data_IF_230197916326
#
_entry.id   IF_230197916326
#
_cell.length_a   1.000
_cell.length_b   1.000
_cell.length_c   1.000
_cell.angle_alpha   90.00
_cell.angle_beta   90.00
_cell.angle_gamma   90.00
#
_symmetry.space_group_name_H-M   'P 1'
#
loop_
_entity.id
_entity.type
_entity.pdbx_description
1 polymer ?
#
# COMPACT_ATOMS: atom_id res chain seq x y z
N UNK A 1 -5.91 33.44 -19.88
CA UNK A 1 -5.99 32.00 -19.41
C UNK A 1 -6.77 32.29 -18.64
N UNK A 2 -8.74 31.75 -18.47
CA UNK A 2 -9.26 31.75 -17.50
C UNK A 2 -9.46 30.86 -16.57
N UNK A 3 -9.77 31.08 -15.65
CA UNK A 3 -9.51 30.71 -13.67
C UNK A 3 -9.90 29.05 -14.00
N UNK A 4 -10.79 28.63 -15.00
CA UNK A 4 -11.30 27.52 -15.23
C UNK A 4 -10.54 26.29 -15.66
N UNK A 5 -9.82 26.97 -17.10
CA UNK A 5 -9.18 26.46 -17.61
C UNK A 5 -7.62 25.96 -17.33
N UNK A 6 -7.48 26.91 -15.49
CA UNK A 6 -6.11 26.67 -15.56
C UNK A 6 -6.54 25.46 -14.11
N UNK A 7 -7.72 25.43 -13.67
CA UNK A 7 -7.72 24.28 -12.98
C UNK A 7 -8.57 22.87 -13.14
N UNK A 8 -8.43 23.42 -14.80
CA UNK A 8 -8.74 21.71 -15.66
C UNK A 8 -7.60 21.27 -16.18
N UNK A 9 -6.43 21.61 -16.27
CA UNK A 9 -4.82 21.45 -16.62
C UNK A 9 -4.86 20.87 -15.15
N UNK A 10 -4.97 21.67 -14.05
CA UNK A 10 -4.07 20.88 -12.72
C UNK A 10 -5.34 19.89 -12.60
N UNK A 11 -6.64 19.97 -12.83
CA UNK A 11 -7.20 18.92 -12.24
C UNK A 11 -6.44 17.30 -13.26
N UNK A 12 -5.56 17.84 -14.70
CA UNK A 12 -5.72 16.46 -15.86
C UNK A 12 -4.20 16.05 -14.87
N UNK A 13 -3.24 17.21 -14.49
CA UNK A 13 -2.23 16.83 -13.81
C UNK A 13 -2.17 16.01 -12.82
N UNK A 14 -3.17 16.39 -12.17
CA UNK A 14 -3.05 15.89 -10.94
C UNK A 14 -3.47 13.71 -10.92
N UNK A 15 -4.30 13.54 -11.89
CA UNK A 15 -5.25 12.29 -12.02
C UNK A 15 -3.79 11.58 -12.92
N UNK A 16 -2.97 12.66 -13.68
CA UNK A 16 -1.67 11.74 -14.54
C UNK A 16 -0.86 11.26 -13.56
N UNK A 17 -0.34 12.15 -12.51
CA UNK A 17 0.40 11.69 -11.76
C UNK A 17 -0.10 10.54 -10.91
N UNK A 18 -1.19 10.85 -10.49
CA UNK A 18 -1.91 9.61 -9.86
C UNK A 18 -1.66 7.94 -10.56
N UNK A 19 -2.04 8.40 -11.65
CA UNK A 19 -2.09 7.20 -12.45
C UNK A 19 -0.20 6.73 -12.83
N UNK A 20 0.67 7.55 -12.74
CA UNK A 20 2.18 7.24 -12.52
C UNK A 20 2.44 6.36 -11.10
N UNK A 21 2.10 7.09 -9.86
CA UNK A 21 2.02 6.86 -8.69
C UNK A 21 1.96 5.13 -8.83
N UNK A 22 0.08 4.77 -9.11
CA UNK A 22 -0.47 3.91 -9.09
C UNK A 22 0.35 2.96 -9.64
N UNK A 23 1.05 3.38 -10.86
CA UNK A 23 2.31 1.99 -11.69
C UNK A 23 3.61 1.61 -10.82
N UNK A 24 3.75 2.56 -10.41
CA UNK A 24 4.68 2.57 -9.29
C UNK A 24 4.67 1.45 -8.46
N UNK A 25 3.26 1.85 -7.61
CA UNK A 25 2.78 1.06 -6.88
C UNK A 25 2.39 -0.34 -7.03
N UNK A 26 2.29 -0.78 -7.98
CA UNK A 26 2.36 -1.96 -8.72
C UNK A 26 3.54 -2.72 -8.99
N UNK A 27 4.58 -1.69 -9.09
CA UNK A 27 6.01 -1.98 -9.56
C UNK A 27 6.98 -2.31 -8.18
N UNK A 28 6.11 -1.29 -7.11
CA UNK A 28 6.89 -1.76 -6.15
C UNK A 28 6.60 -2.67 -5.20
N UNK A 29 5.54 -3.26 -5.30
CA UNK A 29 4.83 -4.44 -4.85
C UNK A 29 5.57 -6.13 -5.11
N UNK A 30 5.73 -5.82 -6.35
CA UNK A 30 6.40 -6.82 -7.56
C UNK A 30 7.86 -7.27 -7.01
N UNK A 31 8.84 -6.14 -7.16
CA UNK A 31 10.45 -5.61 -6.74
C UNK A 31 10.23 -6.38 -5.47
N UNK A 32 9.69 -6.04 -3.81
CA UNK A 32 10.35 -5.99 -2.58
C UNK A 32 10.22 -7.22 -2.11
N UNK A 33 11.26 -7.93 -1.17
CA UNK A 33 11.52 -8.87 -0.85
C UNK A 33 10.53 -9.87 -0.28
N UNK A 34 9.79 -9.23 1.04
CA UNK A 34 8.77 -9.63 1.79
C UNK A 34 8.04 -9.09 2.14
N UNK A 35 6.86 -10.04 2.60
CA UNK A 35 5.59 -9.35 2.63
C UNK A 35 5.08 -8.06 3.35
N UNK A 36 5.95 -8.01 4.57
CA UNK A 36 5.69 -6.34 5.54
C UNK A 36 6.22 -5.39 4.62
N UNK A 37 7.30 -5.32 4.01
CA UNK A 37 8.14 -4.33 3.11
C UNK A 37 7.28 -4.04 1.94
N UNK A 38 6.43 -5.45 0.79
CA UNK A 38 5.20 -5.21 0.42
C UNK A 38 4.35 -4.49 0.73
N UNK A 39 3.67 -4.94 1.75
CA UNK A 39 2.64 -4.32 2.24
C UNK A 39 2.21 -3.04 2.52
N UNK A 40 3.99 -2.29 2.97
CA UNK A 40 4.11 -0.88 3.28
C UNK A 40 4.40 -0.08 2.17
N UNK A 41 5.04 -0.41 1.08
CA UNK A 41 5.28 0.11 -0.03
C UNK A 41 3.81 0.37 -1.03
N UNK A 42 3.13 -0.42 -0.90
CA UNK A 42 1.66 -0.81 -1.53
C UNK A 42 0.79 0.06 -0.75
N UNK A 43 0.97 0.15 0.41
CA UNK A 43 -0.25 0.90 1.04
C UNK A 43 -0.06 2.14 1.23
N UNK A 44 0.80 2.62 1.12
CA UNK A 44 1.70 4.09 1.36
C UNK A 44 1.29 4.53 -0.08
N UNK A 45 1.80 4.10 -1.08
CA UNK A 45 1.89 4.43 -2.61
C UNK A 45 0.77 4.34 -3.24
N UNK A 46 -0.31 3.19 -2.70
CA UNK A 46 -1.89 3.01 -3.23
C UNK A 46 -2.29 4.11 -3.11
N UNK A 47 -2.34 4.36 -1.68
CA UNK A 47 -3.28 5.35 -1.01
C UNK A 47 -3.03 7.02 -1.71
N UNK A 48 -1.59 7.12 -1.66
CA UNK A 48 -1.83 8.52 -2.23
C UNK A 48 -1.84 8.69 -3.63
N UNK A 49 -1.94 7.71 -4.54
CA UNK A 49 -2.17 7.55 -6.03
C UNK A 49 -3.66 7.88 -6.07
N UNK A 50 -4.88 6.68 -5.40
CA UNK A 50 -6.16 7.29 -4.92
C UNK A 50 -6.41 8.28 -4.67
N UNK A 51 -5.93 8.93 -3.32
CA UNK A 51 -6.55 10.53 -2.98
C UNK A 51 -6.27 11.17 -3.93
N UNK A 52 -4.68 11.34 -4.96
CA UNK A 52 -4.40 12.27 -5.69
C UNK A 52 -5.35 12.71 -7.15
N UNK A 53 -6.02 10.75 -7.25
CA UNK A 53 -6.84 10.70 -8.38
C UNK A 53 -8.23 11.35 -7.76
N UNK A 54 -8.83 10.99 -6.72
CA UNK A 54 -10.55 11.48 -6.38
C UNK A 54 -10.27 13.29 -6.25
N UNK A 55 -9.09 13.28 -5.65
CA UNK A 55 -8.97 15.14 -5.58
C UNK A 55 -8.78 15.74 -6.63
N UNK A 56 -7.94 15.29 -7.58
CA UNK A 56 -8.25 16.28 -9.49
C UNK A 56 -9.70 15.80 -9.63
N UNK A 57 -10.12 14.86 -9.67
CA UNK A 57 -11.64 14.68 -9.84
C UNK A 57 -12.80 15.44 -9.22
N UNK A 58 -12.43 15.51 -8.15
CA UNK A 58 -12.95 16.61 -7.44
C UNK A 58 -12.96 17.81 -7.71
N UNK A 59 -11.60 18.65 -8.14
CA UNK A 59 -11.79 19.63 -8.76
C UNK A 59 -12.57 19.95 -10.15
N UNK A 60 -12.42 18.87 -10.93
CA UNK A 60 -12.88 19.10 -11.97
C UNK A 60 -14.60 18.92 -12.38
N UNK A 61 -15.76 18.19 -11.13
CA UNK A 61 -16.39 18.25 -11.11
C UNK A 61 -16.79 19.35 -10.55
N UNK A 62 -16.42 20.25 -9.18
CA UNK A 62 -16.32 21.47 -9.03
C UNK A 62 -16.47 22.96 -9.88
N UNK A 63 -15.37 22.95 -10.74
CA UNK A 63 -15.69 24.00 -12.08
C UNK A 63 -16.27 23.57 -13.16
N UNK A 64 -16.46 22.14 -13.41
CA UNK A 64 -17.40 22.12 -14.81
C UNK A 64 -19.32 22.05 -14.22
N UNK A 65 -19.26 21.59 -13.04
CA UNK A 65 -20.67 21.53 -13.05
C UNK A 65 -21.44 22.46 -11.55
N UNK A 66 -20.28 23.10 -10.83
CA UNK A 66 -20.83 23.82 -9.60
C UNK A 66 -21.13 22.80 -8.75
N UNK A 67 -21.14 21.68 -8.47
CA UNK A 67 -21.71 20.95 -7.52
C UNK A 67 -20.40 20.23 -6.66
N UNK A 68 -20.42 19.92 -5.42
CA UNK A 68 -19.76 19.30 -4.88
C UNK A 68 -20.29 18.05 -4.42
N UNK A 69 -19.65 17.05 -5.13
CA UNK A 69 -20.29 15.11 -4.82
C UNK A 69 -20.24 14.54 -3.66
N UNK A 70 -21.17 14.53 -3.05
CA UNK A 70 -20.57 13.95 -1.67
C UNK A 70 -20.54 12.15 -1.84
N UNK A 71 -20.89 11.54 -2.67
CA UNK A 71 -19.57 10.40 -3.25
C UNK A 71 -18.39 10.69 -3.30
N UNK A 72 -17.90 11.73 -4.29
CA UNK A 72 -16.19 11.71 -4.25
C UNK A 72 -15.87 11.76 -2.54
N UNK A 73 -16.37 12.76 -1.70
CA UNK A 73 -15.64 13.20 -0.49
C UNK A 73 -16.28 11.79 0.10
N UNK A 74 -17.16 11.00 0.18
CA UNK A 74 -17.34 10.16 1.26
C UNK A 74 -16.40 8.68 0.68
N UNK A 75 -16.09 8.79 -0.61
CA UNK A 75 -14.91 7.81 -1.48
C UNK A 75 -13.66 8.09 -0.81
N UNK A 76 -13.06 9.61 -0.55
CA UNK A 76 -11.70 9.67 -0.22
C UNK A 76 -11.46 9.44 1.32
N UNK A 77 -12.56 9.64 1.71
CA UNK A 77 -12.50 9.04 3.73
C UNK A 77 -12.58 7.92 3.61
N UNK A 78 -13.26 6.88 3.18
CA UNK A 78 -13.36 5.67 3.20
C UNK A 78 -12.33 4.65 2.65
N UNK A 79 -11.41 5.71 1.54
CA UNK A 79 -10.31 4.52 1.13
C UNK A 79 -9.13 5.13 2.31
N UNK A 80 -9.24 6.07 2.77
CA UNK A 80 -8.14 6.84 3.73
C UNK A 80 -8.16 6.24 5.13
N UNK A 81 -9.43 5.93 5.47
CA UNK A 81 -9.70 5.10 6.90
C UNK A 81 -9.34 3.35 6.28
N UNK A 82 -10.05 3.20 5.12
CA UNK A 82 -9.47 1.44 4.92
C UNK A 82 -8.20 1.18 4.69
N UNK A 83 -8.00 1.81 4.24
CA UNK A 83 -6.08 1.57 3.02
C UNK A 83 -5.12 1.52 4.59
N UNK A 84 -5.24 1.77 5.59
CA UNK A 84 -4.80 1.72 6.75
C UNK A 84 -4.85 0.74 8.17
N UNK A 85 -6.23 0.17 7.59
CA UNK A 85 -6.94 -0.80 8.16
C UNK A 85 -6.69 -2.33 7.66
N UNK A 86 -6.65 -2.06 6.60
CA UNK A 86 -6.48 -3.24 5.28
C UNK A 86 -4.90 -3.90 5.89
N UNK A 87 -3.82 -2.85 5.13
CA UNK A 87 -2.85 -2.95 5.81
C UNK A 87 -2.36 -3.40 7.06
N UNK A 88 -2.34 -2.88 8.05
CA UNK A 88 -2.46 -3.61 9.17
C UNK A 88 -2.75 -4.84 9.52
N UNK A 89 -4.05 -5.35 9.04
CA UNK A 89 -4.55 -6.85 9.11
C UNK A 89 -3.47 -7.81 8.22
N UNK A 90 -3.42 -7.40 6.83
CA UNK A 90 -2.34 -8.29 6.32
C UNK A 90 -1.23 -8.17 7.05
N UNK A 91 -0.63 -7.40 7.48
CA UNK A 91 0.83 -7.70 8.05
C UNK A 91 1.14 -8.74 9.52
N UNK A 92 -0.48 -8.32 10.30
CA UNK A 92 -0.88 -9.04 11.42
C UNK A 92 -1.01 -10.31 11.18
N UNK A 93 -1.94 -10.75 10.00
CA UNK A 93 -2.33 -12.41 9.94
C UNK A 93 -1.35 -12.92 9.10
N UNK A 94 0.09 -12.17 8.63
CA UNK A 94 0.99 -13.05 7.58
C UNK A 94 2.34 -12.72 8.95
N UNK A 95 2.17 -12.05 9.81
CA UNK A 95 3.16 -12.24 11.18
C UNK A 95 2.30 -14.24 12.38
N UNK A 96 1.45 -14.03 12.54
CA UNK A 96 0.28 -14.62 12.80
C UNK A 96 1.00 -16.57 12.16
N UNK A 97 0.81 -15.87 10.86
CA UNK A 97 0.99 -17.07 9.87
C UNK A 97 2.77 -17.37 10.09
N UNK A 98 3.64 -17.12 10.87
CA UNK A 98 5.00 -17.09 10.85
C UNK A 98 5.56 -17.33 9.47
N UNK A 99 5.34 -16.36 8.91
CA UNK A 99 5.74 -15.82 7.43
C UNK A 99 7.02 -15.41 7.70
N UNK A 100 8.38 -16.10 7.30
CA UNK A 100 9.85 -15.44 7.76
C UNK A 100 10.19 -13.33 7.04
N UNK A 101 10.24 -13.08 7.76
CA UNK A 101 10.85 -11.20 7.84
C UNK A 101 11.81 -11.84 6.63
N UNK A 102 12.00 -10.86 5.53
CA UNK A 102 13.50 -10.62 4.60
C UNK A 102 15.18 -10.95 5.88
N UNK A 103 15.81 -11.31 5.14
CA UNK A 103 16.91 -11.62 5.05
C UNK A 103 17.42 -10.29 5.25
N UNK A 104 18.05 -9.43 6.22
CA UNK A 104 18.01 -7.88 6.42
C UNK A 104 17.27 -7.08 7.31
N UNK A 105 15.87 -7.76 7.67
CA UNK A 105 15.07 -7.18 9.03
C UNK A 105 16.04 -6.87 10.32
N UNK A 106 15.78 -6.09 11.11
CA UNK A 106 16.57 -5.79 12.45
C UNK A 106 16.30 -6.59 13.38
N UNK A 107 16.28 -6.08 14.51
CA UNK A 107 15.86 -7.19 15.80
C UNK A 107 13.93 -7.24 15.75
N UNK A 108 13.65 -8.24 15.71
CA UNK A 108 12.05 -8.77 15.74
C UNK A 108 11.80 -8.93 17.47
N UNK A 109 11.03 -7.40 17.82
CA UNK A 109 10.81 -7.33 18.98
C UNK A 109 9.57 -8.15 19.45
N UNK A 110 8.99 -8.08 18.45
CA UNK A 110 7.43 -9.10 18.31
C UNK A 110 7.53 -10.34 18.93
N UNK A 111 8.72 -11.04 18.10
CA UNK A 111 8.97 -12.17 18.64
C UNK A 111 8.62 -13.20 19.81
N UNK A 112 9.90 -12.65 20.83
CA UNK A 112 9.72 -12.89 22.26
C UNK A 112 8.25 -12.54 23.18
N UNK A 113 7.41 -11.61 22.59
CA UNK A 113 6.26 -11.67 23.39
C UNK A 113 5.04 -12.50 23.06
N UNK A 114 5.24 -12.78 21.37
CA UNK A 114 3.91 -13.49 20.66
C UNK A 114 4.26 -15.07 20.93
N UNK A 115 5.82 -15.02 20.72
CA UNK A 115 6.10 -17.05 20.71
C UNK A 115 6.86 -17.12 21.67
N UNK A 116 7.29 -16.31 22.81
CA UNK A 116 8.19 -16.83 23.86
C UNK A 116 9.52 -16.88 23.16
N UNK A 117 10.70 -17.38 24.27
CA UNK A 117 11.78 -17.59 23.81
C UNK A 117 12.14 -18.96 23.51
N UNK A 118 11.46 -19.68 23.18
CA UNK A 118 11.26 -20.71 22.35
C UNK A 118 11.18 -21.04 21.06
N UNK A 119 12.53 -21.62 20.70
CA UNK A 119 13.11 -22.08 19.30
C UNK A 119 13.43 -20.90 18.37
N UNK A 120 14.70 -20.62 18.30
CA UNK A 120 15.80 -21.00 17.11
C UNK A 120 15.31 -22.40 16.32
N UNK A 121 14.37 -22.13 15.65
CA UNK A 121 14.15 -23.43 15.03
C UNK A 121 14.99 -23.12 13.34
N UNK A 122 15.78 -23.73 12.84
CA UNK A 122 16.71 -24.16 12.05
C UNK A 122 16.26 -23.07 10.70
N UNK A 123 16.88 -21.89 9.55
CA UNK A 123 16.98 -21.82 8.91
C UNK A 123 16.05 -23.35 8.03
N UNK A 124 15.27 -23.23 7.17
CA UNK A 124 14.79 -24.25 6.24
C UNK A 124 15.75 -24.34 4.97
N UNK A 125 16.91 -25.18 5.65
CA UNK A 125 17.73 -25.37 4.22
C UNK A 125 17.06 -26.25 3.02
N UNK A 126 17.06 -25.64 2.21
CA UNK A 126 16.35 -25.95 1.41
C UNK A 126 17.70 -27.01 0.66
N UNK A 127 17.86 -28.21 1.21
CA UNK A 127 19.19 -29.38 1.48
C UNK A 127 18.77 -30.19 1.50
N UNK A 128 17.09 -30.76 1.83
CA UNK A 128 17.12 -32.35 2.31
C UNK A 128 16.28 -32.95 1.53
N UNK A 129 16.17 -32.62 -0.48
CA UNK A 129 15.69 -33.30 -0.95
C UNK A 129 16.76 -34.74 -1.74
N UNK A 130 17.87 -34.64 -1.96
CA UNK A 130 18.77 -35.61 -1.70
C UNK A 130 19.45 -36.52 -0.50
N UNK A 131 18.85 -37.20 0.09
CA UNK A 131 19.31 -38.47 0.39
C UNK A 131 18.40 -39.80 0.98
N UNK A 132 17.40 -40.06 0.23
CA UNK A 132 16.95 -41.44 0.49
C UNK A 132 16.48 -42.08 -1.06
N UNK A 133 17.52 -42.57 -1.42
CA UNK A 133 17.17 -43.59 -2.62
C UNK A 133 18.54 -44.21 -2.37
#
# INVERSE_FOLDING_TARGET
>A
MNVKEILEWIAVLSVLLASIISMISAFGMIRLPDVYTRSHAATKSSTMAVLACLSGAFIYFWVHDGYVSVRLILGIVFVFITAPVSGHLVTRAAYRARVPLAEGSGDDALKPVLFGDEQTSPTITADNVDKHE
#
